data_IF_771124266620
#
_entry.id   IF_771124266620
#
_cell.length_a   1.000
_cell.length_b   1.000
_cell.length_c   1.000
_cell.angle_alpha   90.00
_cell.angle_beta   90.00
_cell.angle_gamma   90.00
#
_symmetry.space_group_name_H-M   'P 1'
#
loop_
_entity.id
_entity.type
_entity.pdbx_description
1 polymer ?
#
# COMPACT_ATOMS: atom_id res chain seq x y z
N UNK A 1 -7.55 -17.15 -0.29
CA UNK A 1 -7.01 -16.97 0.96
C UNK A 1 -7.38 -16.13 2.12
N UNK A 2 -7.36 -16.57 3.03
CA UNK A 2 -8.03 -15.83 4.05
C UNK A 2 -6.60 -14.67 4.55
N UNK A 3 -7.24 -13.21 4.75
CA UNK A 3 -6.03 -12.47 5.26
C UNK A 3 -4.63 -12.84 6.46
N UNK A 4 -5.55 -13.52 7.79
CA UNK A 4 -4.96 -14.38 8.29
C UNK A 4 -3.42 -15.50 7.89
N UNK A 5 -3.87 -16.15 7.04
CA UNK A 5 -2.85 -17.40 6.34
C UNK A 5 -1.92 -16.62 5.64
N UNK A 6 -2.60 -15.10 5.03
CA UNK A 6 -1.39 -14.55 4.08
C UNK A 6 -0.17 -13.91 5.07
N UNK A 7 -0.92 -13.29 6.31
CA UNK A 7 0.03 -12.87 7.46
C UNK A 7 1.27 -13.28 8.04
N UNK A 8 0.11 -14.44 8.55
CA UNK A 8 0.94 -15.97 9.07
C UNK A 8 1.90 -16.14 8.18
N UNK A 9 1.89 -16.61 7.02
CA UNK A 9 3.16 -16.56 6.05
C UNK A 9 4.19 -15.84 5.75
N UNK A 10 3.74 -14.52 5.84
CA UNK A 10 4.45 -13.72 5.52
C UNK A 10 5.49 -13.14 7.08
N UNK A 11 5.00 -13.77 8.09
CA UNK A 11 5.57 -13.09 9.22
C UNK A 11 5.08 -11.81 9.79
N UNK A 12 3.60 -11.42 9.30
CA UNK A 12 3.33 -10.14 10.16
C UNK A 12 2.35 -10.14 11.04
N UNK A 13 2.95 -11.37 11.82
CA UNK A 13 1.52 -11.80 12.72
C UNK A 13 1.17 -10.33 13.66
N UNK A 14 1.91 -9.60 13.84
CA UNK A 14 1.79 -8.02 15.21
C UNK A 14 0.86 -7.36 14.17
N UNK A 15 0.44 -7.16 13.11
CA UNK A 15 -0.05 -6.40 12.34
C UNK A 15 -1.74 -5.62 12.78
N UNK A 16 -2.04 -6.67 13.45
CA UNK A 16 -3.67 -6.69 13.91
C UNK A 16 -3.50 -5.66 15.80
N UNK A 17 -2.21 -5.99 15.90
CA UNK A 17 -1.83 -4.94 17.37
C UNK A 17 -1.64 -3.30 16.74
N UNK A 18 -1.05 -3.00 15.71
CA UNK A 18 -1.00 -2.11 14.88
C UNK A 18 -1.66 -1.46 14.00
N UNK A 19 -2.90 -2.19 14.35
CA UNK A 19 -4.29 -1.39 13.41
C UNK A 19 -5.14 -1.47 14.03
N UNK A 20 -5.01 -1.63 15.93
CA UNK A 20 -5.70 -1.67 16.89
C UNK A 20 -7.04 -2.37 16.58
N UNK A 21 -6.77 -4.25 15.71
CA UNK A 21 -8.30 -4.61 15.72
C UNK A 21 -8.16 -5.96 16.19
N UNK A 22 -8.97 -5.61 16.86
CA UNK A 22 -9.36 -6.58 18.11
C UNK A 22 -10.67 -7.45 17.61
N UNK A 23 -11.39 -7.19 17.26
CA UNK A 23 -12.57 -8.00 16.06
C UNK A 23 -12.81 -8.78 15.37
N UNK A 24 -13.66 -9.43 14.53
CA UNK A 24 -13.35 -9.64 13.63
C UNK A 24 -13.50 -8.95 12.50
N UNK A 25 -12.92 -9.18 10.95
CA UNK A 25 -13.01 -8.42 10.19
C UNK A 25 -13.24 -9.26 8.68
N UNK A 26 -13.61 -8.72 7.84
CA UNK A 26 -13.63 -8.80 6.80
C UNK A 26 -12.42 -8.28 5.95
N UNK A 27 -11.78 -8.82 4.67
CA UNK A 27 -10.57 -7.86 3.99
C UNK A 27 -10.84 -8.35 2.16
N UNK A 28 -10.60 -7.53 1.41
CA UNK A 28 -10.55 -7.92 0.24
C UNK A 28 -9.36 -7.04 -0.11
N UNK A 29 -8.43 -7.71 -1.46
CA UNK A 29 -7.83 -6.70 -2.46
C UNK A 29 -8.11 -5.75 -3.55
N UNK A 30 -8.24 -4.25 -3.08
CA UNK A 30 -8.16 -3.17 -3.75
C UNK A 30 -9.52 -3.21 -4.71
N UNK A 31 -10.22 -3.09 -5.60
CA UNK A 31 -11.70 -2.79 -6.14
C UNK A 31 -11.52 -4.60 -6.93
N UNK A 32 -11.00 -5.85 -6.31
CA UNK A 32 -10.87 -6.51 -6.85
C UNK A 32 -12.26 -7.78 -6.50
N UNK A 33 -12.84 -8.93 -6.60
CA UNK A 33 -13.72 -9.57 -6.55
C UNK A 33 -13.52 -10.37 -5.04
N UNK A 34 -12.37 -10.19 -4.29
CA UNK A 34 -12.12 -10.37 -3.17
C UNK A 34 -12.03 -9.01 -2.01
N UNK A 35 -12.34 -7.78 -2.72
CA UNK A 35 -12.72 -7.01 -1.66
C UNK A 35 -14.61 -6.78 -2.16
N UNK A 36 -15.52 -7.29 -2.89
CA UNK A 36 -16.43 -7.08 -2.71
C UNK A 36 -17.59 -8.50 -2.12
N UNK A 37 -16.79 -9.67 -2.16
CA UNK A 37 -17.29 -10.69 -1.15
C UNK A 37 -16.52 -10.59 -0.04
N UNK A 38 -15.94 -9.64 0.41
CA UNK A 38 -15.37 -9.13 1.90
C UNK A 38 -16.74 -8.20 2.54
N UNK A 39 -16.68 -7.06 1.45
CA UNK A 39 -17.74 -6.42 1.74
C UNK A 39 -19.40 -6.79 2.04
N UNK A 40 -19.73 -7.66 1.29
CA UNK A 40 -20.87 -8.27 1.12
C UNK A 40 -20.63 -9.01 2.44
N UNK A 41 -20.06 -9.93 3.28
CA UNK A 41 -19.66 -10.44 4.50
C UNK A 41 -20.06 -10.24 5.82
N UNK A 42 -19.27 -8.65 5.51
CA UNK A 42 -19.18 -7.77 6.45
C UNK A 42 -20.38 -6.87 7.02
N UNK A 43 -21.36 -6.74 5.76
CA UNK A 43 -22.76 -5.98 5.59
C UNK A 43 -23.53 -6.81 6.46
N UNK A 44 -23.43 -7.86 6.03
CA UNK A 44 -24.33 -8.83 6.71
C UNK A 44 -24.29 -9.36 8.47
N UNK A 45 -22.86 -8.36 8.91
CA UNK A 45 -22.33 -8.48 10.14
C UNK A 45 -22.91 -7.17 11.22
N UNK A 46 -22.91 -6.04 9.84
CA UNK A 46 -23.06 -5.01 10.64
C UNK A 46 -21.54 -3.95 10.51
N UNK A 47 -20.61 -4.79 9.87
CA UNK A 47 -19.14 -4.05 10.07
C UNK A 47 -19.01 -3.78 8.86
N UNK A 48 -17.63 -3.22 9.13
CA UNK A 48 -16.95 -2.47 7.09
C UNK A 48 -16.16 -3.21 6.84
N UNK A 49 -15.54 -3.52 5.69
CA UNK A 49 -15.28 -4.60 5.34
C UNK A 49 -13.61 -3.46 5.18
N UNK A 50 -12.56 -4.00 5.51
CA UNK A 50 -10.84 -3.69 5.04
C UNK A 50 -10.51 -3.88 3.67
N UNK A 51 -9.67 -2.34 2.33
CA UNK A 51 -9.52 -2.77 1.43
C UNK A 51 -7.81 -2.83 1.73
N UNK A 52 -7.22 -3.76 1.01
CA UNK A 52 -5.91 -4.27 1.09
C UNK A 52 -4.97 -3.65 -0.07
N UNK A 53 -4.02 -3.47 -0.08
CA UNK A 53 -3.48 -3.05 -1.31
C UNK A 53 -1.71 -3.08 -0.75
N UNK A 54 -1.02 -3.10 -1.75
CA UNK A 54 0.86 -3.57 -1.82
C UNK A 54 1.24 -2.09 -1.42
N UNK A 55 1.84 -2.00 0.10
CA UNK A 55 2.62 -1.02 0.10
C UNK A 55 3.46 -0.13 -1.16
N UNK A 56 3.39 1.35 -0.62
CA UNK A 56 4.17 2.43 -1.07
C UNK A 56 5.39 1.94 -1.79
N UNK A 57 6.31 1.26 -0.45
CA UNK A 57 7.41 0.27 -0.77
C UNK A 57 7.49 -1.18 -0.54
N UNK A 58 7.03 -1.82 -1.51
CA UNK A 58 6.36 -2.88 -0.98
C UNK A 58 7.34 -4.15 -1.14
N UNK A 59 8.30 -4.58 -1.85
CA UNK A 59 9.23 -5.69 -1.74
C UNK A 59 11.05 -5.15 -2.62
N UNK A 60 11.64 -6.37 -2.69
CA UNK A 60 12.62 -6.78 -3.59
C UNK A 60 12.23 -6.59 -4.93
N UNK A 61 11.25 -7.72 -5.38
CA UNK A 61 10.50 -7.76 -6.21
C UNK A 61 9.26 -8.10 -6.89
N UNK A 62 8.77 -8.52 -7.67
CA UNK A 62 7.25 -8.64 -8.11
C UNK A 62 6.84 -9.73 -7.13
N UNK A 63 5.67 -9.57 -6.96
CA UNK A 63 5.02 -10.66 -5.57
C UNK A 63 4.80 -11.94 -6.63
N UNK A 64 4.59 -11.89 -7.80
CA UNK A 64 4.23 -13.27 -8.71
C UNK A 64 5.46 -13.82 -8.85
N UNK A 65 6.83 -12.91 -8.83
CA UNK A 65 7.78 -14.11 -8.56
C UNK A 65 8.24 -14.57 -7.25
N UNK A 66 7.29 -14.37 -5.86
CA UNK A 66 7.41 -15.46 -4.97
C UNK A 66 7.74 -13.96 -3.64
N UNK A 67 8.57 -13.02 -4.46
CA UNK A 67 8.84 -11.67 -3.16
C UNK A 67 7.90 -11.52 -2.24
N UNK A 68 8.25 -11.63 -1.30
CA UNK A 68 6.99 -11.26 -0.11
C UNK A 68 6.55 -9.78 0.14
N UNK A 69 5.70 -9.45 0.71
CA UNK A 69 5.46 -7.81 0.50
C UNK A 69 6.18 -7.31 2.45
N UNK A 70 6.85 -6.59 2.06
CA UNK A 70 7.31 -5.75 2.99
C UNK A 70 6.23 -4.47 3.87
N UNK A 71 5.87 -3.75 3.41
CA UNK A 71 4.45 -2.97 3.82
C UNK A 71 2.93 -3.42 2.73
N UNK A 72 1.76 -3.66 3.70
CA UNK A 72 0.70 -3.32 3.05
C UNK A 72 0.16 -1.93 3.49
N UNK A 73 -1.09 -1.28 2.43
CA UNK A 73 -1.63 -0.57 2.65
C UNK A 73 -3.15 -1.37 3.21
N UNK A 74 -3.69 -0.52 4.29
CA UNK A 74 -4.90 -0.96 5.07
C UNK A 74 -5.73 0.10 4.89
N UNK A 75 -7.01 0.04 4.07
CA UNK A 75 -8.15 1.56 4.15
C UNK A 75 -8.89 0.93 4.81
N UNK A 76 -9.79 1.68 6.07
CA UNK A 76 -11.11 1.34 6.40
C UNK A 76 -12.38 1.88 5.66
N UNK A 77 -12.08 2.97 5.40
CA UNK A 77 -12.62 4.19 4.87
C UNK A 77 -12.94 3.75 3.07
N UNK A 78 -11.78 3.74 2.58
CA UNK A 78 -12.04 3.56 1.28
C UNK A 78 -10.88 2.55 0.10
N UNK A 79 -10.22 3.50 -0.75
CA UNK A 79 -8.54 3.21 -0.96
C UNK A 79 -8.19 4.66 -1.82
N UNK A 80 -7.23 4.80 -1.69
CA UNK A 80 -6.15 5.69 -1.89
C UNK A 80 -6.26 5.80 -3.58
N UNK A 81 -6.56 5.21 -4.47
CA UNK A 81 -6.75 5.23 -6.23
C UNK A 81 -8.01 5.33 -6.22
N UNK A 82 -8.83 5.22 -5.68
CA UNK A 82 -10.88 5.37 -6.02
C UNK A 82 -10.55 6.54 -5.44
N UNK A 83 -10.48 7.69 -7.20
CA UNK A 83 -11.26 9.00 -6.56
C UNK A 83 -12.81 9.53 -5.95
N UNK A 84 -13.42 8.24 -6.43
CA UNK A 84 -15.29 8.28 -6.36
C UNK A 84 -15.87 8.47 -4.57
N UNK A 85 -14.27 7.77 -4.04
CA UNK A 85 -14.70 7.74 -2.03
C UNK A 85 -13.89 8.29 -1.80
N UNK A 86 -14.00 8.76 -0.71
CA UNK A 86 -12.57 9.40 0.70
C UNK A 86 -11.94 7.95 1.50
N UNK A 87 -10.65 7.99 1.16
CA UNK A 87 -9.43 7.03 1.61
C UNK A 87 -9.37 7.46 3.04
N UNK A 88 -8.73 6.19 4.11
CA UNK A 88 -7.71 7.02 5.05
C UNK A 88 -6.70 7.79 4.59
N UNK A 89 -6.36 7.40 3.67
CA UNK A 89 -4.61 8.37 3.62
C UNK A 89 -5.24 9.55 3.56
N UNK A 90 -6.25 9.95 2.20
CA UNK A 90 -6.45 11.59 1.48
C UNK A 90 -7.11 12.23 3.64
N UNK A 91 -7.40 11.61 4.65
CA UNK A 91 -7.60 12.04 5.88
C UNK A 91 -6.61 12.16 6.54
N UNK A 92 -5.71 11.18 6.90
CA UNK A 92 -3.88 11.65 7.70
C UNK A 92 -3.45 12.83 6.46
N UNK A 93 -3.75 12.89 5.30
CA UNK A 93 -3.07 14.29 4.64
C UNK A 93 -3.84 15.54 5.28
N UNK A 94 -5.04 15.17 4.82
CA UNK A 94 -5.47 16.61 6.09
C UNK A 94 -5.25 16.86 6.88
N UNK A 95 -4.77 15.90 7.63
CA UNK A 95 -4.44 16.12 9.37
C UNK A 95 -3.20 16.39 9.27
N UNK A 96 -2.32 16.18 8.57
CA UNK A 96 -0.72 16.58 8.80
C UNK A 96 -0.44 18.10 8.13
N UNK A 97 -1.40 18.75 8.03
CA UNK A 97 -1.15 20.10 7.62
C UNK A 97 -0.69 20.50 8.72
N UNK A 98 -0.86 20.31 9.96
CA UNK A 98 -0.50 21.15 11.26
C UNK A 98 0.54 20.52 11.88
N UNK A 99 1.15 19.46 11.34
CA UNK A 99 2.02 18.41 11.57
C UNK A 99 3.39 18.77 11.73
N UNK A 100 4.07 19.39 12.79
CA UNK A 100 5.75 19.86 12.26
C UNK A 100 6.45 18.25 11.77
N UNK A 101 6.99 18.38 10.82
CA UNK A 101 7.55 17.59 9.99
C UNK A 101 8.78 16.91 11.26
N UNK A 102 8.25 15.67 11.62
CA UNK A 102 8.66 14.90 12.07
C UNK A 102 10.06 14.62 11.65
N UNK A 103 11.04 14.70 12.25
CA UNK A 103 12.62 14.72 12.11
C UNK A 103 12.68 12.83 10.92
N UNK A 104 11.79 11.89 11.38
CA UNK A 104 11.82 10.91 11.12
C UNK A 104 11.26 10.73 9.72
N UNK A 105 10.21 11.18 9.42
CA UNK A 105 10.02 11.70 7.98
C UNK A 105 10.65 12.29 7.27
N UNK A 106 11.51 13.06 7.36
CA UNK A 106 12.94 13.55 6.93
C UNK A 106 14.03 12.55 6.33
N UNK A 107 14.25 11.98 7.73
CA UNK A 107 15.20 10.94 7.64
C UNK A 107 15.03 9.43 6.93
N UNK A 108 13.35 9.39 6.87
CA UNK A 108 12.89 8.22 5.55
C UNK A 108 13.07 8.70 4.24
N UNK A 109 12.81 10.22 4.25
CA UNK A 109 13.11 10.93 2.19
C UNK A 109 13.93 10.93 2.14
N UNK A 110 15.18 10.94 2.99
CA UNK A 110 16.73 10.82 2.60
C UNK A 110 16.89 9.65 2.42
N UNK A 111 16.85 8.39 3.39
CA UNK A 111 17.21 7.37 3.02
C UNK A 111 16.57 6.98 1.45
N UNK A 112 15.24 7.01 1.09
CA UNK A 112 14.61 6.40 -0.30
C UNK A 112 15.65 7.42 -0.93
N UNK A 113 15.83 8.66 -1.09
CA UNK A 113 17.02 9.30 -2.34
C UNK A 113 18.21 8.68 -2.21
N UNK A 114 18.90 8.79 -1.26
CA UNK A 114 20.27 8.51 -1.40
C UNK A 114 20.47 6.79 -1.36
N UNK A 115 19.21 5.79 -1.18
CA UNK A 115 19.43 4.58 -1.49
C UNK A 115 18.40 4.26 -3.19
N UNK A 116 17.72 5.25 -3.65
CA UNK A 116 17.00 4.92 -4.66
C UNK A 116 16.14 4.18 -4.58
N UNK A 117 15.52 4.01 -3.47
CA UNK A 117 14.26 3.09 -3.00
C UNK A 117 13.04 3.26 -4.26
N UNK A 118 12.45 2.21 -4.70
CA UNK A 118 10.68 2.20 -5.46
C UNK A 118 10.34 1.08 -4.58
N UNK A 119 8.72 1.40 -5.00
CA UNK A 119 8.32 0.56 -4.80
C UNK A 119 8.29 -1.36 -5.14
N UNK A 120 8.98 -1.39 -6.12
CA UNK A 120 9.54 -2.90 -6.51
C UNK A 120 11.27 -2.76 -6.47
N UNK A 121 11.77 -3.08 -5.77
CA UNK A 121 13.95 -2.64 -5.51
C UNK A 121 14.17 -3.95 -6.54
N UNK A 122 13.71 -4.09 -7.65
CA UNK A 122 14.84 -4.90 -8.73
C UNK A 122 15.63 -3.61 -9.68
N UNK A 123 16.81 -4.56 -10.18
CA UNK A 123 18.26 -4.11 -10.16
C UNK A 123 17.61 -3.12 -11.72
N UNK A 124 17.52 -1.78 -11.50
CA UNK A 124 17.50 -1.13 -12.73
C UNK A 124 18.55 -1.48 -13.68
N UNK A 125 18.01 -1.49 -14.70
CA UNK A 125 18.37 -1.14 -16.31
C UNK A 125 19.06 0.19 -16.51
N UNK A 126 19.69 0.75 -16.77
CA UNK A 126 20.16 1.84 -17.37
C UNK A 126 19.22 1.99 -18.52
N UNK A 127 18.51 3.19 -18.21
CA UNK A 127 17.85 3.58 -19.25
C UNK A 127 18.87 4.30 -20.35
N UNK A 128 19.02 4.10 -21.41
CA UNK A 128 19.95 4.65 -22.76
C UNK A 128 19.47 6.01 -22.91
N UNK A 129 19.72 6.54 -22.49
CA UNK A 129 19.11 8.76 -22.95
C UNK A 129 19.45 8.97 -24.47
N UNK A 130 19.92 7.61 -25.17
CA UNK A 130 19.79 7.90 -26.67
C UNK A 130 18.39 7.36 -26.88
N UNK A 131 17.10 6.38 -26.52
CA UNK A 131 16.22 6.34 -26.63
C UNK A 131 14.89 7.62 -26.48
N UNK A 132 15.33 8.56 -25.74
CA UNK A 132 14.37 9.81 -25.75
C UNK A 132 14.92 10.57 -26.96
N UNK A 133 13.91 10.43 -27.95
CA UNK A 133 13.87 11.85 -29.40
C UNK A 133 13.57 13.33 -28.55
N UNK A 134 14.90 13.65 -28.66
CA UNK A 134 15.20 15.34 -27.93
C UNK A 134 14.26 16.32 -28.72
N UNK A 135 12.77 15.35 -29.76
CA UNK A 135 12.40 16.38 -30.55
C UNK A 135 10.93 16.17 -30.29
N UNK A 136 10.35 15.18 -29.49
CA UNK A 136 8.90 14.70 -29.27
C UNK A 136 8.92 15.08 -27.57
N UNK A 137 7.91 15.58 -27.03
CA UNK A 137 7.69 16.00 -25.86
C UNK A 137 7.29 14.35 -25.14
N UNK A 138 8.60 14.21 -24.42
CA UNK A 138 8.04 12.51 -23.93
C UNK A 138 7.36 12.88 -22.47
N UNK A 139 5.85 12.65 -22.99
CA UNK A 139 4.91 12.61 -21.06
C UNK A 139 5.25 11.29 -21.04
N UNK A 140 6.00 11.37 -19.48
CA UNK A 140 6.34 10.51 -18.45
C UNK A 140 4.96 10.32 -17.62
#
# INVERSE_FOLDING_TARGET
MILNQYLEKHNLSNWKKSLNIYHEFHAGWGRKKSFFKAQALAEKKGLKALCLEDGFIRSLGLGKDGYAPLSLVVDKTGIYFDALQPSDLEQLILQAENVELNLSAEHVIQTILRHKITKYNQKFQSIDSAQFNQNTQNIL
#
